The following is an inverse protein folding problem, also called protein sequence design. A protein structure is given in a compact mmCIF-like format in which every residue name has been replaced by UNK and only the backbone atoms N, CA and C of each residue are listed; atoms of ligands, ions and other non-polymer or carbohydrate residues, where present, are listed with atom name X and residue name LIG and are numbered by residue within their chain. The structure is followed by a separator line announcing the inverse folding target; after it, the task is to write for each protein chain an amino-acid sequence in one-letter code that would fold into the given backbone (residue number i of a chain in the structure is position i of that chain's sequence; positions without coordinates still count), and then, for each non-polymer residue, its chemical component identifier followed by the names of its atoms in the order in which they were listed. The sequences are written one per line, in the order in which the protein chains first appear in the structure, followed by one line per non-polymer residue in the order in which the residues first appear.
data_IF_069246964116
#
_entry.id   IF_069246964116
#
_cell.length_a   1.000
_cell.length_b   1.000
_cell.length_c   1.000
_cell.angle_alpha   90.00
_cell.angle_beta   90.00
_cell.angle_gamma   90.00
#
_symmetry.space_group_name_H-M   'P 1'
#
loop_
_entity.id
_entity.type
_entity.pdbx_description
1 polymer ?
#
# COMPACT_ATOMS: atom_id res chain seq x y z
N UNK A 1 37.78 7.26 -24.31
CA UNK A 1 37.01 7.51 -23.08
C UNK A 1 35.87 8.22 -23.45
N UNK A 2 34.96 7.34 -23.33
CA UNK A 2 32.93 7.80 -23.85
C UNK A 2 32.49 8.73 -22.56
N UNK A 3 32.59 9.79 -22.31
CA UNK A 3 31.29 9.75 -21.47
C UNK A 3 30.07 10.54 -21.80
N UNK A 4 29.36 8.99 -21.33
CA UNK A 4 28.15 9.36 -21.52
C UNK A 4 27.39 10.17 -21.28
N UNK A 5 27.03 11.18 -22.29
CA UNK A 5 25.75 12.42 -22.12
C UNK A 5 24.69 11.23 -21.13
N UNK A 6 24.43 11.25 -19.74
CA UNK A 6 22.72 10.86 -19.83
C UNK A 6 21.99 11.74 -19.53
N UNK A 7 21.02 12.17 -20.67
CA UNK A 7 19.77 13.36 -20.50
C UNK A 7 19.36 13.42 -19.09
N UNK A 8 19.39 14.78 -18.79
CA UNK A 8 18.95 15.22 -17.20
C UNK A 8 17.27 14.31 -17.17
N UNK A 9 16.47 13.95 -17.83
CA UNK A 9 15.58 13.14 -18.13
C UNK A 9 15.82 11.19 -17.31
N UNK A 10 17.08 10.94 -18.44
CA UNK A 10 17.61 9.67 -17.39
C UNK A 10 18.39 9.68 -16.05
N UNK A 11 19.12 10.78 -15.67
CA UNK A 11 19.67 11.11 -14.47
C UNK A 11 18.22 11.45 -13.38
N UNK A 12 16.84 12.12 -13.63
CA UNK A 12 16.10 12.28 -12.63
C UNK A 12 15.46 10.84 -12.62
N UNK A 13 15.46 9.80 -13.51
CA UNK A 13 14.26 8.51 -13.35
C UNK A 13 15.35 7.73 -12.65
N UNK A 14 16.55 8.02 -12.67
CA UNK A 14 17.43 7.10 -12.07
C UNK A 14 17.38 7.23 -10.39
N UNK A 15 17.22 8.96 -10.15
CA UNK A 15 17.22 9.38 -9.12
C UNK A 15 15.98 9.02 -8.09
N UNK A 16 14.86 8.48 -8.97
CA UNK A 16 13.49 8.65 -8.26
C UNK A 16 13.23 7.34 -8.21
N UNK A 17 13.60 6.24 -9.14
CA UNK A 17 13.48 5.17 -9.52
C UNK A 17 14.43 4.28 -9.26
N UNK A 18 15.56 4.40 -9.31
CA UNK A 18 17.10 3.53 -9.04
C UNK A 18 16.98 2.70 -7.85
N UNK A 19 17.11 3.39 -6.89
CA UNK A 19 17.03 2.81 -5.44
C UNK A 19 15.71 1.53 -5.15
N UNK A 20 14.63 1.98 -5.66
CA UNK A 20 13.36 0.96 -5.55
C UNK A 20 13.35 -0.20 -6.62
N UNK A 21 14.01 -0.16 -7.93
CA UNK A 21 14.13 -0.48 -8.83
C UNK A 21 15.54 -1.79 -8.22
N UNK A 22 16.89 -1.50 -8.00
CA UNK A 22 17.77 -2.09 -7.80
C UNK A 22 17.40 -3.34 -6.53
N UNK A 23 16.68 -2.46 -5.31
CA UNK A 23 16.07 -3.46 -4.44
C UNK A 23 15.46 -4.68 -4.75
N UNK A 24 13.99 -4.28 -5.83
CA UNK A 24 13.24 -4.95 -6.05
C UNK A 24 14.13 -6.33 -7.11
N UNK A 25 14.81 -5.92 -7.63
CA UNK A 25 15.72 -6.82 -8.68
C UNK A 25 16.48 -7.85 -8.51
N UNK A 26 17.57 -7.28 -7.25
CA UNK A 26 18.26 -7.96 -6.80
C UNK A 26 17.66 -9.17 -5.58
N UNK A 27 16.87 -8.41 -4.83
CA UNK A 27 15.35 -9.31 -4.07
C UNK A 27 15.07 -10.74 -4.54
N UNK A 28 14.43 -10.71 -5.77
CA UNK A 28 13.87 -11.49 -7.26
C UNK A 28 15.15 -11.75 -7.88
N UNK A 29 15.89 -11.48 -7.88
CA UNK A 29 17.23 -12.61 -8.55
C UNK A 29 17.73 -13.35 -7.56
N UNK A 30 18.16 -12.72 -6.02
CA UNK A 30 18.59 -13.58 -5.22
C UNK A 30 17.59 -14.54 -4.95
N UNK A 31 16.52 -14.46 -4.21
CA UNK A 31 15.29 -14.98 -3.12
C UNK A 31 14.53 -15.35 -4.41
N UNK A 32 14.45 -15.32 -5.43
CA UNK A 32 12.79 -15.76 -6.27
C UNK A 32 11.64 -15.18 -5.88
N UNK A 33 10.70 -16.34 -5.45
CA UNK A 33 9.58 -16.72 -5.35
C UNK A 33 9.80 -16.18 -3.81
N UNK A 34 10.70 -16.46 -2.96
CA UNK A 34 10.85 -16.70 -1.35
C UNK A 34 11.37 -15.24 -1.73
N UNK A 35 10.65 -14.02 -2.37
CA UNK A 35 11.44 -12.57 -1.97
C UNK A 35 9.83 -12.61 -1.15
N UNK A 36 8.70 -12.37 -1.72
CA UNK A 36 7.20 -12.37 -1.49
C UNK A 36 6.53 -12.94 -0.82
N UNK A 37 6.79 -14.09 0.22
CA UNK A 37 5.83 -15.30 0.51
C UNK A 37 4.48 -15.04 0.71
N UNK A 38 4.48 -13.52 1.23
CA UNK A 38 3.20 -13.65 2.03
C UNK A 38 2.12 -12.50 1.31
N UNK A 39 2.80 -12.11 0.12
CA UNK A 39 2.31 -11.78 -0.83
C UNK A 39 1.59 -12.51 -2.28
N UNK A 40 2.90 -13.88 -2.00
CA UNK A 40 2.18 -15.33 -2.71
C UNK A 40 0.96 -15.74 -2.04
N UNK A 41 0.89 -15.84 -0.73
CA UNK A 41 -0.12 -15.90 0.12
C UNK A 41 -1.17 -15.32 0.14
N UNK A 42 -1.12 -13.90 -0.06
CA UNK A 42 -2.13 -12.70 -0.42
C UNK A 42 -3.13 -13.48 -1.56
N UNK A 43 -2.37 -13.55 -2.90
CA UNK A 43 -2.65 -13.80 -3.88
C UNK A 43 -3.39 -15.31 -3.93
N UNK A 44 -2.74 -15.73 -3.65
CA UNK A 44 -3.34 -17.43 -3.14
C UNK A 44 -4.82 -17.63 -2.62
N UNK A 45 -4.38 -17.01 -1.48
CA UNK A 45 -5.82 -16.64 -0.62
C UNK A 45 -6.95 -15.81 -1.64
N UNK A 46 -6.59 -14.90 -1.83
CA UNK A 46 -7.61 -14.42 -2.75
C UNK A 46 -8.19 -14.80 -3.36
N UNK A 47 -7.73 -15.97 -4.46
CA UNK A 47 -7.91 -16.62 -5.77
C UNK A 47 -8.83 -18.07 -5.54
N UNK A 48 -8.63 -18.33 -3.64
CA UNK A 48 -9.48 -19.07 -2.98
C UNK A 48 -10.96 -19.01 -2.82
N UNK A 49 -10.62 -17.47 -2.43
CA UNK A 49 -11.62 -17.13 -1.82
C UNK A 49 -12.63 -16.28 -3.48
N UNK A 50 -12.31 -15.89 -4.19
CA UNK A 50 -12.59 -15.70 -5.48
C UNK A 50 -12.97 -17.75 -6.48
N UNK A 51 -12.84 -18.41 -6.08
CA UNK A 51 -13.18 -19.78 -6.47
C UNK A 51 -14.05 -20.16 -5.70
N UNK A 52 -14.18 -20.35 -4.53
CA UNK A 52 -15.35 -20.71 -3.55
C UNK A 52 -16.62 -19.89 -3.89
N UNK A 53 -16.37 -18.23 -3.87
CA UNK A 53 -17.33 -17.41 -3.91
C UNK A 53 -18.27 -17.66 -5.05
N UNK A 54 -17.53 -18.56 -6.10
CA UNK A 54 -18.44 -18.66 -7.42
C UNK A 54 -18.70 -19.69 -7.72
N UNK A 55 -19.13 -20.90 -6.28
CA UNK A 55 -19.66 -21.94 -6.28
C UNK A 55 -20.91 -21.66 -5.83
N UNK A 56 -22.31 -22.76 -5.72
CA UNK A 56 -23.36 -22.36 -5.61
C UNK A 56 -24.06 -22.25 -4.56
N UNK A 57 -22.87 -22.80 -3.36
CA UNK A 57 -22.82 -22.56 -1.64
C UNK A 57 -22.08 -22.04 -1.26
N UNK A 58 -20.94 -21.18 -1.33
CA UNK A 58 -20.07 -20.54 -1.46
C UNK A 58 -19.94 -18.99 -0.97
N UNK A 59 -20.57 -18.61 -1.95
CA UNK A 59 -20.95 -16.79 -1.88
C UNK A 59 -21.28 -16.56 -0.65
N UNK A 60 -22.39 -16.83 0.47
CA UNK A 60 -22.86 -16.50 1.73
C UNK A 60 -21.41 -16.80 2.96
N UNK A 61 -20.91 -17.97 2.91
CA UNK A 61 -19.80 -18.34 3.68
C UNK A 61 -18.72 -16.97 3.51
N UNK A 62 -18.11 -16.53 2.27
CA UNK A 62 -17.07 -15.45 1.86
C UNK A 62 -17.63 -14.14 2.21
N UNK A 63 -18.93 -14.03 1.67
CA UNK A 63 -19.59 -12.61 2.59
C UNK A 63 -19.24 -12.32 4.22
N UNK A 64 -19.54 -13.46 4.86
CA UNK A 64 -19.60 -13.36 5.86
C UNK A 64 -18.58 -13.72 6.99
N UNK A 65 -17.49 -14.06 5.93
CA UNK A 65 -16.07 -14.08 6.44
C UNK A 65 -15.34 -13.16 6.18
N UNK A 66 -15.61 -12.19 5.00
CA UNK A 66 -15.06 -11.30 4.29
C UNK A 66 -15.49 -9.70 4.27
N UNK A 67 -17.00 -9.78 4.17
CA UNK A 67 -17.70 -8.18 4.12
C UNK A 67 -17.80 -7.63 5.58
N UNK A 68 -16.29 -6.45 5.54
CA UNK A 68 -17.02 -5.32 6.45
C UNK A 68 -18.34 -4.85 6.22
N UNK A 69 -19.45 -4.59 6.83
CA UNK A 69 -20.63 -3.46 6.48
C UNK A 69 -20.35 -2.12 7.59
N UNK A 70 -20.87 -0.83 6.73
CA UNK A 70 -20.46 0.09 7.51
C UNK A 70 -21.07 -0.03 8.99
N UNK A 71 -22.29 -0.99 9.17
CA UNK A 71 -23.19 -1.25 9.98
C UNK A 71 -22.59 -1.91 11.43
N UNK A 72 -21.22 -2.91 10.87
CA UNK A 72 -21.10 -3.75 11.65
C UNK A 72 -20.69 -3.52 12.90
N UNK A 73 -20.50 -3.63 14.28
CA UNK A 73 -19.81 -3.42 15.44
C UNK A 73 -17.80 -2.96 14.94
N UNK A 74 -17.56 -2.32 15.50
CA UNK A 74 -15.91 -1.66 15.15
C UNK A 74 -15.21 -2.95 15.70
N UNK A 75 -15.62 -4.24 16.83
CA UNK A 75 -14.63 -5.40 16.91
C UNK A 75 -14.72 -6.13 16.38
N UNK A 76 -16.02 -6.37 15.41
CA UNK A 76 -16.37 -7.38 14.27
C UNK A 76 -14.97 -6.50 12.70
N UNK A 77 -15.07 -5.71 12.56
CA UNK A 77 -14.77 -4.65 11.75
C UNK A 77 -12.93 -4.89 11.70
N UNK A 78 -12.44 -4.57 12.86
CA UNK A 78 -11.17 -5.14 13.42
C UNK A 78 -10.60 -6.52 12.88
N UNK A 79 -11.41 -7.16 13.29
CA UNK A 79 -11.30 -8.53 13.50
C UNK A 79 -11.32 -9.10 12.39
N UNK A 80 -12.33 -8.74 11.03
CA UNK A 80 -12.42 -9.00 10.24
C UNK A 80 -11.59 -8.15 8.79
N UNK A 81 -11.31 -7.04 9.29
CA UNK A 81 -10.02 -6.25 8.32
C UNK A 81 -9.26 -7.17 7.59
N UNK A 82 -8.56 -7.73 8.31
CA UNK A 82 -7.10 -8.50 8.15
C UNK A 82 -7.91 -9.69 6.62
N UNK A 83 -8.67 -10.11 6.44
CA UNK A 83 -9.50 -10.67 5.85
C UNK A 83 -10.46 -10.60 4.69
N UNK A 84 -11.37 -9.18 5.23
CA UNK A 84 -11.94 -7.99 3.87
C UNK A 84 -10.72 -8.01 2.51
N UNK A 85 -9.42 -7.42 3.35
CA UNK A 85 -8.52 -6.92 1.88
C UNK A 85 -8.26 -7.94 0.93
N UNK A 86 -8.91 -9.18 1.72
CA UNK A 86 -8.40 -10.95 0.40
C UNK A 86 -9.56 -11.15 -0.41
N UNK A 87 -10.79 -10.84 -0.25
CA UNK A 87 -11.90 -10.89 0.04
C UNK A 87 -12.63 -10.39 -1.52
N UNK A 88 -12.48 -10.84 -2.60
CA UNK A 88 -12.78 -9.91 -4.25
C UNK A 88 -14.38 -9.37 -4.01
N UNK A 89 -14.33 -8.09 -4.41
CA UNK A 89 -15.56 -7.36 -4.82
C UNK A 89 -16.07 -7.41 -6.19
N UNK A 90 -17.32 -7.85 -5.45
CA UNK A 90 -17.70 -8.36 -7.38
C UNK A 90 -18.27 -7.87 -8.35
N UNK A 91 -17.91 -6.38 -8.29
CA UNK A 91 -17.96 -5.03 -9.07
C UNK A 91 -17.05 -5.16 -9.83
N UNK A 92 -15.74 -5.74 -9.93
CA UNK A 92 -15.03 -5.79 -10.76
C UNK A 92 -13.32 -6.80 -11.04
N UNK A 93 -12.94 -6.77 -11.95
CA UNK A 93 -12.52 -7.29 -12.57
C UNK A 93 -11.49 -8.06 -11.70
N UNK A 94 -11.36 -9.32 -10.79
CA UNK A 94 -10.39 -9.95 -9.88
C UNK A 94 -9.06 -9.72 -10.54
N UNK A 95 -9.47 -9.83 -12.13
CA UNK A 95 -7.17 -9.85 -12.39
C UNK A 95 -6.49 -8.20 -12.00
N UNK A 96 -7.68 -7.47 -12.04
CA UNK A 96 -7.06 -5.67 -11.50
C UNK A 96 -6.86 -5.85 -9.89
N UNK A 97 -7.49 -6.55 -9.00
CA UNK A 97 -7.53 -6.73 -7.54
C UNK A 97 -6.19 -7.88 -7.44
N UNK A 98 -6.11 -9.01 -8.09
CA UNK A 98 -5.00 -9.84 -7.79
C UNK A 98 -3.87 -9.21 -8.39
N UNK A 99 -3.66 -8.23 -9.48
CA UNK A 99 -2.54 -7.47 -10.29
C UNK A 99 -2.13 -6.64 -8.80
N UNK A 100 -3.10 -5.64 -8.23
CA UNK A 100 -2.65 -4.57 -7.48
C UNK A 100 -1.90 -5.21 -6.53
N UNK A 101 -2.51 -6.73 -5.56
CA UNK A 101 -1.63 -7.17 -4.39
C UNK A 101 -0.64 -7.63 -4.89
N UNK A 102 -0.28 -8.41 -6.07
CA UNK A 102 1.09 -9.25 -6.75
C UNK A 102 1.78 -8.29 -7.04
N UNK A 103 1.34 -7.16 -7.18
CA UNK A 103 2.44 -5.41 -7.75
C UNK A 103 2.67 -4.70 -6.67
N UNK A 104 1.84 -4.47 -5.78
CA UNK A 104 2.12 -3.34 -4.87
C UNK A 104 2.13 -3.67 -3.35
N UNK A 105 1.93 -5.55 -3.06
CA UNK A 105 1.88 -5.69 -1.75
C UNK A 105 3.58 -6.44 -2.16
N UNK A 106 3.69 -6.92 -3.58
CA UNK A 106 4.95 -7.72 -3.35
C UNK A 106 6.08 -6.55 -3.41
N UNK A 107 5.63 -5.53 -4.16
CA UNK A 107 7.68 -4.50 -4.07
C UNK A 107 7.49 -4.26 -2.76
N UNK A 108 6.23 -4.14 -2.04
CA UNK A 108 6.19 -3.41 -0.34
C UNK A 108 7.01 -4.10 0.26
N UNK A 109 6.49 -5.63 0.19
CA UNK A 109 6.82 -7.31 1.17
C UNK A 109 8.53 -6.72 0.68
N UNK A 110 9.44 -7.08 -0.25
CA UNK A 110 10.55 -6.91 -0.49
C UNK A 110 11.10 -5.39 -0.03
N UNK A 111 10.45 -4.23 0.20
CA UNK A 111 11.48 -2.85 -0.14
C UNK A 111 11.12 -2.46 1.59
N UNK A 112 9.89 -3.07 2.15
CA UNK A 112 9.80 -2.68 3.54
C UNK A 112 9.35 -3.57 4.70
N UNK A 113 9.49 -4.94 3.86
CA UNK A 113 9.29 -5.93 4.85
C UNK A 113 7.82 -6.51 4.88
N UNK A 114 7.29 -7.85 5.67
CA UNK A 114 5.98 -8.01 5.41
C UNK A 114 5.26 -7.44 6.87
N UNK A 115 5.91 -7.73 7.59
CA UNK A 115 4.93 -6.78 8.97
C UNK A 115 5.05 -5.50 8.80
N UNK A 116 5.45 -4.84 8.10
CA UNK A 116 5.69 -2.94 7.60
C UNK A 116 4.19 -2.95 6.64
N UNK A 117 4.34 -3.96 5.55
CA UNK A 117 3.38 -4.10 4.86
C UNK A 117 1.92 -4.56 4.99
N UNK A 118 1.63 -5.22 6.09
CA UNK A 118 1.11 -5.12 6.43
C UNK A 118 0.15 -4.35 7.63
N UNK A 119 1.37 -3.93 8.41
CA UNK A 119 0.98 -2.64 9.56
C UNK A 119 0.45 -1.56 9.02
N UNK A 120 1.14 -1.13 7.48
CA UNK A 120 0.37 0.07 6.62
C UNK A 120 -0.66 -0.54 6.35
N UNK A 121 -0.74 -1.68 5.24
CA UNK A 121 -2.03 -1.63 4.58
C UNK A 121 -2.92 -1.64 5.57
N UNK A 122 -2.66 -2.08 6.76
CA UNK A 122 -3.82 -2.26 8.17
C UNK A 122 -4.69 -0.48 8.21
N UNK A 123 -3.55 0.03 8.35
CA UNK A 123 -3.80 1.38 8.88
C UNK A 123 -4.83 2.47 7.48
N UNK A 124 -4.25 2.09 6.33
CA UNK A 124 -4.49 2.13 5.28
C UNK A 124 -5.93 2.12 4.90
N UNK A 125 -6.12 0.70 5.16
CA UNK A 125 -7.94 0.08 5.15
C UNK A 125 -8.83 0.67 6.29
N UNK A 126 -8.12 0.65 7.27
CA UNK A 126 -8.84 1.31 8.87
C UNK A 126 -9.09 2.10 8.94
N UNK A 127 -8.30 3.41 7.89
CA UNK A 127 -9.21 4.87 8.00
C UNK A 127 -9.98 5.00 6.72
N UNK A 128 -10.26 4.29 5.75
CA UNK A 128 -10.95 3.91 4.64
C UNK A 128 -12.27 3.97 5.32
N UNK A 129 -12.23 2.94 6.24
CA UNK A 129 -13.46 1.99 7.08
C UNK A 129 -14.00 3.23 7.74
N UNK A 130 -13.09 3.92 8.74
CA UNK A 130 -13.11 5.01 9.53
C UNK A 130 -13.76 6.07 9.17
N UNK A 131 -13.40 6.25 7.45
CA UNK A 131 -13.65 7.55 7.25
C UNK A 131 -15.44 7.60 7.24
N UNK A 132 -15.41 5.80 6.12
CA UNK A 132 -16.90 6.02 5.71
C UNK A 132 -17.76 6.08 7.04
N UNK A 133 -17.58 5.53 8.19
CA UNK A 133 -18.21 5.86 9.30
C UNK A 133 -19.02 6.79 9.64
N UNK A 134 -17.52 8.04 10.06
CA UNK A 134 -17.70 9.02 10.15
C UNK A 134 -18.17 9.78 9.05
N UNK A 135 -18.30 9.57 7.85
CA UNK A 135 -19.20 10.14 6.55
C UNK A 135 -20.42 9.95 6.69
N UNK A 136 -21.12 8.66 7.35
CA UNK A 136 -22.00 8.39 7.02
C UNK A 136 -23.16 9.17 8.40
N UNK A 137 -22.21 9.31 9.29
CA UNK A 137 -22.99 9.74 11.17
C UNK A 137 -22.79 11.53 10.55
N UNK A 138 -22.15 12.06 9.62
CA UNK A 138 -21.89 13.73 9.30
C UNK A 138 -23.55 13.61 8.24
N UNK A 139 -23.95 12.80 7.42
CA UNK A 139 -25.02 12.60 6.87
C UNK A 139 -24.79 14.05 5.55
N UNK A 140 -25.59 14.02 4.48
CA UNK A 140 -25.40 14.35 2.99
C UNK A 140 -25.03 15.72 2.64
N UNK A 141 -25.75 16.58 3.81
CA UNK A 141 -25.51 18.04 4.07
C UNK A 141 -24.15 18.61 4.25
N UNK A 142 -23.43 17.74 4.50
CA UNK A 142 -21.69 18.17 5.08
C UNK A 142 -21.20 17.65 4.17
N UNK A 143 -20.22 18.65 3.98
CA UNK A 143 -18.96 18.76 2.76
C UNK A 143 -17.95 16.79 2.93
N UNK A 144 -18.23 16.55 3.94
CA UNK A 144 -17.02 15.43 4.14
C UNK A 144 -18.16 14.42 4.57
N UNK A 145 -20.01 13.80 4.17
CA UNK A 145 -20.77 13.42 4.45
C UNK A 145 -21.26 12.51 3.65
N UNK A 146 -21.47 11.39 3.71
CA UNK A 146 -21.90 10.45 2.82
C UNK A 146 -23.27 10.50 2.31
N UNK A 147 -24.47 10.09 1.59
CA UNK A 147 -25.77 9.78 1.42
C UNK A 147 -25.81 8.56 1.98
N UNK A 148 -26.77 8.22 2.59
CA UNK A 148 -27.29 6.92 3.34
C UNK A 148 -27.64 5.38 2.38
N UNK A 149 -27.56 5.74 1.00
CA UNK A 149 -27.64 4.98 -0.05
C UNK A 149 -26.07 4.16 -0.37
N UNK A 150 -25.14 4.98 0.53
CA UNK A 150 -23.93 4.34 0.32
C UNK A 150 -23.66 3.31 1.29
N UNK A 151 -24.31 2.79 2.14
CA UNK A 151 -24.27 2.43 3.48
C UNK A 151 -24.07 0.53 2.89
N UNK A 152 -24.86 0.18 1.47
CA UNK A 152 -24.66 -0.78 0.99
C UNK A 152 -23.34 -1.15 0.08
N UNK A 153 -22.72 -0.26 -0.16
CA UNK A 153 -21.71 -0.61 -1.06
C UNK A 153 -20.63 -1.36 0.18
N UNK A 154 -20.01 -2.60 -0.59
CA UNK A 154 -19.39 -3.09 0.12
C UNK A 154 -17.93 -2.74 0.04
N UNK A 155 -17.52 -1.88 1.15
CA UNK A 155 -15.95 -1.63 1.73
C UNK A 155 -15.23 -2.25 1.70
N UNK A 156 -15.07 -3.08 0.42
CA UNK A 156 -14.15 -4.32 1.03
C UNK A 156 -13.27 -4.46 -0.79
N UNK A 157 -11.96 -3.92 -0.71
CA UNK A 157 -11.23 -4.47 -1.59
C UNK A 157 -9.78 -3.93 -1.09
N UNK A 158 -8.87 -4.68 -1.77
CA UNK A 158 -7.45 -4.39 -1.52
C UNK A 158 -6.78 -2.69 -1.77
N UNK A 159 -7.52 -1.78 -2.38
CA UNK A 159 -7.38 -1.04 -3.35
C UNK A 159 -6.82 0.18 -1.81
N UNK A 160 -7.41 0.62 -0.96
CA UNK A 160 -7.34 1.39 -0.30
C UNK A 160 -5.55 1.21 0.59
N UNK A 161 -5.60 -0.20 0.67
CA UNK A 161 -4.25 -0.62 1.24
C UNK A 161 -3.24 -0.80 0.08
N UNK A 162 -3.29 -0.38 -1.32
CA UNK A 162 -2.58 -0.69 -2.04
C UNK A 162 -2.07 0.91 -1.99
N UNK A 163 -3.06 2.06 -2.26
CA UNK A 163 -2.92 3.30 -2.07
C UNK A 163 -2.01 3.72 -0.93
N UNK A 164 -2.34 3.47 0.07
CA UNK A 164 -1.28 3.72 1.39
C UNK A 164 -0.26 2.86 0.86
N UNK A 165 0.04 1.85 0.48
CA UNK A 165 1.39 1.47 0.66
C UNK A 165 2.33 2.12 -0.77
N UNK A 166 1.59 2.32 -1.46
CA UNK A 166 2.30 3.27 -2.51
C UNK A 166 2.92 4.49 -2.09
N UNK A 167 1.81 5.28 -1.20
CA UNK A 167 2.50 6.47 -0.83
C UNK A 167 3.58 6.05 -0.07
N UNK A 168 3.15 5.37 1.02
CA UNK A 168 4.71 4.69 1.97
C UNK A 168 6.03 4.25 1.22
N UNK A 169 5.68 3.30 0.53
CA UNK A 169 7.17 3.02 -0.65
C UNK A 169 7.83 4.57 -1.14
N UNK A 170 6.52 5.16 -1.83
CA UNK A 170 7.45 6.41 -2.25
C UNK A 170 8.40 7.40 -1.28
N UNK A 171 7.47 7.50 -0.05
CA UNK A 171 8.22 8.51 0.57
C UNK A 171 9.80 7.44 1.48
N UNK A 172 9.40 6.42 1.28
CA UNK A 172 10.89 5.68 2.06
C UNK A 172 12.08 5.56 1.10
N UNK A 173 11.78 5.40 -0.45
CA UNK A 173 12.61 5.67 -1.09
C UNK A 173 13.02 6.97 -1.79
N UNK A 174 12.68 7.97 -1.21
CA UNK A 174 12.40 9.21 -1.85
C UNK A 174 11.52 9.33 -3.77
N UNK A 175 10.71 8.36 -4.02
CA UNK A 175 10.10 8.60 -5.19
C UNK A 175 8.92 9.29 -4.97
N UNK A 176 9.42 10.57 -4.64
CA UNK A 176 8.15 12.26 -4.00
C UNK A 176 7.65 12.39 -5.26
N UNK A 177 7.94 12.69 -6.48
CA UNK A 177 7.16 12.49 -7.85
C UNK A 177 6.13 11.63 -8.10
N UNK A 178 6.70 10.35 -8.62
CA UNK A 178 5.59 9.29 -8.26
C UNK A 178 4.16 9.19 -7.44
N UNK A 179 4.65 9.10 -5.89
CA UNK A 179 3.85 9.41 -5.38
C UNK A 179 2.61 10.61 -5.06
N UNK A 180 3.72 12.11 -5.36
CA UNK A 180 2.50 12.48 -6.09
C UNK A 180 1.53 12.56 -6.46
N UNK A 181 2.22 12.07 -8.09
CA UNK A 181 0.98 11.62 -9.08
C UNK A 181 0.35 10.07 -8.57
N UNK A 182 0.31 9.62 -7.74
CA UNK A 182 -0.65 8.66 -6.90
C UNK A 182 -1.48 9.40 -6.16
N UNK A 183 -1.23 10.69 -5.44
CA UNK A 183 -2.39 11.15 -4.78
C UNK A 183 -3.11 12.11 -5.95
N UNK A 184 -2.32 12.84 -6.63
CA UNK A 184 -3.26 13.23 -8.03
C UNK A 184 -3.93 13.01 -8.85
N UNK A 185 -3.92 11.57 -9.27
CA UNK A 185 -4.86 10.48 -9.70
C UNK A 185 -5.79 10.13 -8.76
N UNK A 186 -5.70 9.82 -7.42
CA UNK A 186 -6.72 9.70 -6.22
C UNK A 186 -7.67 10.90 -6.30
N UNK A 187 -6.62 11.84 -6.25
CA UNK A 187 -7.64 13.16 -6.44
C UNK A 187 -8.76 13.36 -7.30
N UNK A 188 -7.96 13.45 -8.78
CA UNK A 188 -9.09 13.10 -10.08
C UNK A 188 -10.09 12.28 -9.98
N UNK A 189 -9.78 10.81 -9.54
CA UNK A 189 -11.14 9.88 -9.46
C UNK A 189 -12.08 10.63 -8.34
N UNK A 190 -11.74 11.16 -7.53
CA UNK A 190 -12.68 11.65 -6.55
C UNK A 190 -13.47 12.93 -7.17
N UNK A 191 -12.83 13.72 -8.16
CA UNK A 191 -13.77 14.92 -8.91
C UNK A 191 -14.16 14.65 -9.77
N UNK A 192 -14.15 13.36 -10.86
CA UNK A 192 -14.28 13.02 -11.85
C UNK A 192 -15.74 12.05 -11.53
N UNK A 193 -15.56 10.99 -10.40
CA UNK A 193 -16.93 10.08 -9.96
C UNK A 193 -17.80 10.34 -9.01
N UNK A 194 -16.94 11.67 -7.66
CA UNK A 194 -17.63 11.82 -6.94
C UNK A 194 -17.87 10.38 -6.30
N UNK A 195 -17.43 9.15 -5.71
CA UNK A 195 -17.57 7.68 -5.16
C UNK A 195 -17.03 7.79 -4.32
N UNK A 196 -17.93 7.20 -3.48
CA UNK A 196 -17.22 6.55 -1.62
C UNK A 196 -15.87 6.00 -1.67
N UNK A 197 -15.42 5.58 -2.97
CA UNK A 197 -14.32 4.62 -2.80
C UNK A 197 -13.51 5.28 -3.06
N UNK A 198 -13.08 6.97 -3.83
CA UNK A 198 -12.32 7.80 -4.22
C UNK A 198 -11.70 8.32 -2.53
N UNK A 199 -13.13 8.59 -1.95
CA UNK A 199 -13.21 9.59 -0.42
C UNK A 199 -12.02 8.62 0.61
N UNK A 200 -12.60 7.26 0.56
CA UNK A 200 -11.82 6.58 1.52
C UNK A 200 -10.13 6.31 1.15
N UNK A 201 -9.98 6.67 -0.38
CA UNK A 201 -8.21 6.39 -0.60
C UNK A 201 -7.65 7.59 -0.40
N UNK A 202 -8.48 8.57 -0.09
CA UNK A 202 -7.78 9.87 0.73
C UNK A 202 -7.93 9.51 1.89
N UNK A 203 -8.26 9.36 2.08
CA UNK A 203 -8.44 9.10 3.91
C UNK A 203 -7.25 8.25 4.01
N UNK A 204 -6.94 7.32 3.43
CA UNK A 204 -6.25 6.28 4.04
C UNK A 204 -4.98 7.02 3.40
N UNK A 205 -4.51 7.82 2.23
CA UNK A 205 -3.71 8.73 2.24
C UNK A 205 -3.00 9.32 3.13
N UNK A 206 -4.15 10.03 3.88
CA UNK A 206 -3.82 10.92 4.56
C UNK A 206 -3.34 10.31 5.98
N UNK A 207 -3.98 9.19 6.47
CA UNK A 207 -3.88 8.30 7.76
C UNK A 207 -2.19 8.23 7.27
N UNK A 208 -1.99 7.26 6.34
CA UNK A 208 -0.41 6.72 5.89
C UNK A 208 0.75 8.06 5.95
N UNK A 209 0.10 9.18 5.13
CA UNK A 209 0.71 10.40 5.44
C UNK A 209 1.19 10.85 6.86
N UNK A 210 0.55 11.17 7.30
CA UNK A 210 0.59 11.02 8.72
C UNK A 210 1.70 9.95 9.51
N UNK A 211 1.68 8.68 9.30
CA UNK A 211 2.60 7.48 9.51
C UNK A 211 3.92 8.53 9.35
N UNK A 212 4.09 8.81 8.04
CA UNK A 212 5.43 9.05 7.60
C UNK A 212 5.87 9.86 8.17
N UNK A 213 4.91 11.08 8.58
CA UNK A 213 5.97 12.63 9.23
C UNK A 213 6.31 12.07 10.56
N UNK A 214 5.76 11.03 11.35
CA UNK A 214 5.62 10.81 13.13
C UNK A 214 6.48 9.94 12.95
N UNK A 215 7.31 9.09 11.34
CA UNK A 215 8.07 8.50 11.07
C UNK A 215 9.25 9.34 11.35
N UNK A 216 9.53 10.63 9.89
CA UNK A 216 10.54 11.36 9.63
C UNK A 216 10.80 11.87 10.79
N UNK A 217 10.06 12.51 11.95
CA UNK A 217 10.06 13.65 13.03
C UNK A 217 10.57 12.54 14.40
N UNK A 218 10.28 11.23 14.77
CA UNK A 218 10.21 10.96 16.12
C UNK A 218 10.92 9.46 15.56
N UNK A 219 10.54 8.57 14.36
CA UNK A 219 11.44 7.57 13.95
C UNK A 219 12.91 7.15 14.78
N UNK A 220 13.56 5.84 14.49
CA UNK A 220 14.90 5.71 14.48
C UNK A 220 15.56 6.41 13.66
N UNK A 221 17.16 6.38 13.88
CA UNK A 221 18.23 7.36 12.44
C UNK A 221 17.55 6.07 11.16
N UNK A 222 17.83 5.12 10.91
CA UNK A 222 17.74 3.75 9.97
C UNK A 222 16.40 4.38 9.53
N UNK A 223 15.13 4.58 10.11
CA UNK A 223 14.02 4.86 9.05
C UNK A 223 13.98 6.53 8.54
N UNK A 224 14.53 7.44 9.22
CA UNK A 224 14.96 8.31 8.27
C UNK A 224 16.25 8.50 7.22
N UNK A 225 17.22 7.35 7.77
CA UNK A 225 17.88 7.30 6.37
C UNK A 225 16.68 6.73 4.97
N UNK A 226 17.30 7.21 3.69
CA UNK A 226 16.69 6.70 2.15
C UNK A 226 17.58 5.17 2.17
N UNK A 227 16.53 3.83 1.57
CA UNK A 227 16.67 2.70 1.28
C UNK A 227 17.39 2.90 -0.10
N UNK A 228 18.68 2.16 0.02
CA UNK A 228 19.15 2.05 -1.46
C UNK A 228 19.98 2.97 -1.86
N UNK A 229 20.38 3.60 -0.59
CA UNK A 229 21.97 4.29 -0.49
C UNK A 229 22.59 3.23 -0.08
N UNK A 230 23.92 3.01 -0.93
CA UNK A 230 25.01 2.22 -0.48
C UNK A 230 25.62 2.52 0.10
N UNK A 231 25.94 2.12 1.78
CA UNK A 231 27.06 2.94 2.77
C UNK A 231 28.47 3.33 1.63
N UNK A 232 28.89 4.41 2.15
CA UNK A 232 29.72 4.79 1.67
C UNK A 232 31.17 3.49 2.08
N UNK A 233 31.83 3.37 1.02
CA UNK A 233 33.21 2.29 1.86
C UNK A 233 33.84 2.70 2.83
N UNK A 234 34.02 2.01 3.86
CA UNK A 234 34.60 2.01 5.39
C UNK A 234 36.27 2.72 4.66
N UNK A 235 36.02 3.77 5.63
CA UNK A 235 37.71 4.69 5.44
C UNK A 235 38.09 4.06 5.84
N UNK A 236 39.62 3.42 4.67
CA UNK A 236 40.53 2.46 5.17
C UNK A 236 41.44 2.96 6.82
N UNK A 237 41.16 2.06 7.89
CA UNK A 237 42.10 2.11 8.73
C UNK A 237 43.63 2.47 8.49
N UNK A 238 43.63 3.54 9.32
CA UNK A 238 44.70 4.15 9.33
C UNK A 238 46.16 3.17 9.64
N UNK A 239 47.35 2.98 9.10
CA UNK A 239 48.04 2.18 9.07
C UNK A 239 48.52 2.28 10.78
N UNK A 240 48.54 0.96 11.17
CA UNK A 240 49.18 0.36 12.42
C UNK A 240 50.92 0.98 11.85
N UNK A 241 51.12 2.03 13.16
CA UNK A 241 52.62 1.92 13.51
C UNK A 241 53.19 1.04 13.84
N UNK A 242 54.28 0.03 13.26
CA UNK A 242 54.83 -0.36 13.64
C UNK A 242 55.61 0.12 14.99
N UNK A 243 55.50 -1.01 16.56
CA UNK A 243 55.92 -1.02 17.36
C UNK A 243 57.32 -1.11 17.58
N UNK A 244 57.72 0.17 18.56
CA UNK A 244 59.01 0.48 18.79
C UNK A 244 59.21 -0.66 19.98
#
# INVERSE_FOLDING_TARGET
MTAWTTTPLRRFARREWGPLFWTVKDALVRDRWRAAPMTLGAVCLTSVFQIVQNTSWGFQPVQNLGSVKAVDPLWLALLRTPLSLFVPALDLPVWGALAQILLVFGISEICIGWWRTLVIGYVATLAGTTYARIGLSLGADHPFGLPVSDRVVNDTGPSAAVVGLAIYVCWRYRAYLTGAIVIAVMIGEVLVKDNLAGKEHLAAIAAVMAVCVVRARWGPERSRAPLGRRPPPAAPLPPQRPGT
#
